data_IF_458644817737
#
_entry.id   IF_458644817737
#
_cell.length_a   1.000
_cell.length_b   1.000
_cell.length_c   1.000
_cell.angle_alpha   90.00
_cell.angle_beta   90.00
_cell.angle_gamma   90.00
#
_symmetry.space_group_name_H-M   'P 1'
#
loop_
_entity.id
_entity.type
_entity.pdbx_description
1 polymer ?
#
# COMPACT_ATOMS: atom_id res chain seq x y z
N UNK A 1 -3.03 -22.38 7.08
CA UNK A 1 -3.04 -21.97 5.73
C UNK A 1 -3.23 -20.51 6.44
N UNK A 2 -2.34 -19.54 6.27
CA UNK A 2 -2.42 -18.03 7.03
C UNK A 2 -3.84 -17.53 5.34
N UNK A 3 -4.71 -17.35 6.24
CA UNK A 3 -5.80 -16.32 5.18
C UNK A 3 -5.12 -15.45 4.85
N UNK A 4 -5.80 -14.95 3.35
CA UNK A 4 -5.17 -13.45 2.63
C UNK A 4 -6.47 -12.39 3.33
N UNK A 5 -5.83 -11.56 3.82
CA UNK A 5 -6.43 -10.62 3.96
C UNK A 5 -7.30 -10.07 2.85
N UNK A 6 -8.81 -9.75 3.04
CA UNK A 6 -9.14 -8.85 2.29
C UNK A 6 -8.87 -7.28 1.76
N UNK A 7 -9.21 -7.61 0.87
CA UNK A 7 -8.72 -5.95 -0.03
C UNK A 7 -9.48 -4.64 0.76
N UNK A 8 -8.44 -3.82 0.49
CA UNK A 8 -8.93 -2.59 1.47
C UNK A 8 -9.53 -1.57 1.25
N UNK A 9 -9.84 -1.97 -0.66
CA UNK A 9 -10.17 -1.41 -1.77
C UNK A 9 -10.42 -2.18 -3.15
N UNK A 10 -11.41 -1.23 -3.78
CA UNK A 10 -11.96 -2.23 -4.97
C UNK A 10 -10.88 -1.31 -6.25
N UNK A 11 -10.48 -2.91 -6.73
CA UNK A 11 -9.48 -2.22 -8.33
C UNK A 11 -9.56 -0.67 -9.14
N UNK A 12 -11.65 -0.86 -8.72
CA UNK A 12 -12.25 0.65 -10.23
C UNK A 12 -11.92 1.90 -9.27
N UNK A 13 -11.72 1.95 -8.10
CA UNK A 13 -11.66 2.88 -7.04
C UNK A 13 -10.66 3.74 -7.26
N UNK A 14 -9.16 2.86 -7.40
CA UNK A 14 -7.91 2.99 -8.06
C UNK A 14 -7.96 4.36 -9.08
N UNK A 15 -7.85 5.56 -9.18
CA UNK A 15 -7.55 6.29 -10.36
C UNK A 15 -6.10 6.11 -10.81
N UNK A 16 -6.52 6.85 -11.95
CA UNK A 16 -5.03 6.87 -12.90
C UNK A 16 -4.99 6.01 -14.11
N UNK A 17 -3.28 5.82 -14.85
CA UNK A 17 -3.53 5.48 -15.50
C UNK A 17 -2.67 3.92 -15.74
N UNK A 18 -2.32 3.43 -14.28
CA UNK A 18 -1.92 2.01 -14.25
C UNK A 18 -3.22 1.06 -15.01
N UNK A 19 -2.19 -0.10 -15.44
CA UNK A 19 -3.11 -1.15 -16.12
C UNK A 19 -4.23 -1.61 -14.84
N UNK A 20 -5.03 -2.91 -15.65
CA UNK A 20 -6.04 -3.68 -14.47
C UNK A 20 -5.68 -4.28 -14.09
N UNK A 21 -4.48 -5.19 -14.17
CA UNK A 21 -3.55 -6.25 -13.55
C UNK A 21 -2.93 -5.61 -12.59
N UNK A 22 -2.28 -4.37 -12.21
CA UNK A 22 -2.11 -3.53 -11.36
C UNK A 22 -2.77 -3.19 -10.41
N UNK A 23 -3.83 -2.68 -10.95
CA UNK A 23 -4.68 -2.08 -9.82
C UNK A 23 -5.45 -3.12 -9.01
N UNK A 24 -5.39 -4.42 -9.92
CA UNK A 24 -6.19 -5.67 -9.54
C UNK A 24 -4.85 -6.11 -8.08
N UNK A 25 -3.74 -5.95 -8.30
CA UNK A 25 -2.33 -6.47 -6.81
C UNK A 25 -2.27 -5.30 -6.04
N UNK A 26 -2.41 -3.93 -6.08
CA UNK A 26 -2.36 -2.83 -5.62
C UNK A 26 -4.26 -2.82 -4.63
N UNK A 27 -5.10 -2.80 -4.99
CA UNK A 27 -6.13 -3.10 -4.06
C UNK A 27 -5.62 -4.13 -2.61
N UNK A 28 -4.86 -4.77 -2.32
CA UNK A 28 -4.89 -5.67 -1.59
C UNK A 28 -3.82 -5.03 -0.81
N UNK A 29 -2.71 -4.01 -0.59
CA UNK A 29 -1.15 -3.64 -0.10
C UNK A 29 -0.75 -5.21 0.91
N UNK A 30 -1.86 -4.89 2.12
CA UNK A 30 -1.06 -6.48 2.95
C UNK A 30 -1.14 -8.08 2.12
N UNK A 31 -1.79 -8.22 1.75
CA UNK A 31 -1.87 -9.44 0.44
C UNK A 31 -0.27 -9.48 0.05
N UNK A 32 -0.02 -8.36 -0.81
CA UNK A 32 1.17 -8.02 -1.49
C UNK A 32 2.06 -8.71 -0.96
N UNK A 33 2.71 -8.30 0.45
CA UNK A 33 3.18 -8.36 1.48
C UNK A 33 3.85 -9.43 1.78
N UNK A 34 2.78 -9.64 2.00
CA UNK A 34 2.37 -11.10 2.90
C UNK A 34 3.15 -12.38 2.53
N UNK A 35 3.21 -12.45 0.90
CA UNK A 35 4.12 -13.47 0.79
C UNK A 35 5.51 -13.36 0.14
N UNK A 36 6.12 -12.20 0.29
CA UNK A 36 7.29 -11.56 -0.03
C UNK A 36 8.13 -11.02 1.02
N UNK A 37 8.97 -12.02 1.41
CA UNK A 37 10.46 -12.10 1.64
C UNK A 37 10.50 -12.51 3.36
N UNK A 38 11.36 -13.61 3.81
CA UNK A 38 12.76 -13.30 4.57
C UNK A 38 13.56 -12.14 4.44
N UNK A 39 13.33 -11.15 5.44
CA UNK A 39 13.82 -9.70 5.35
C UNK A 39 14.36 -9.84 6.61
N UNK A 40 15.59 -8.98 6.50
CA UNK A 40 16.02 -8.94 8.13
C UNK A 40 15.81 -7.53 8.34
N UNK A 41 14.91 -6.82 8.03
CA UNK A 41 13.92 -5.71 8.50
C UNK A 41 12.52 -6.46 8.94
N UNK A 42 12.29 -5.73 9.92
CA UNK A 42 10.71 -6.24 10.62
C UNK A 42 9.85 -5.66 9.53
N UNK A 43 8.64 -6.44 8.83
CA UNK A 43 8.21 -6.40 8.31
C UNK A 43 7.23 -5.37 8.37
N UNK A 44 6.92 -4.23 7.37
CA UNK A 44 6.04 -2.98 7.84
C UNK A 44 4.85 -3.27 8.66
N UNK A 45 4.45 -2.58 9.48
CA UNK A 45 3.58 -3.32 10.37
C UNK A 45 2.38 -3.82 9.78
N UNK A 46 1.92 -5.41 9.52
CA UNK A 46 0.59 -5.78 9.22
C UNK A 46 -0.25 -5.05 9.40
N UNK A 47 -0.61 -4.40 10.60
CA UNK A 47 -1.86 -3.33 11.16
C UNK A 47 -1.72 -2.12 10.56
N UNK A 48 -0.25 -1.63 10.19
CA UNK A 48 -0.90 -0.72 8.95
C UNK A 48 -0.61 -1.08 7.50
N UNK A 49 -0.58 -1.88 6.95
CA UNK A 49 -0.78 -2.40 5.94
C UNK A 49 -1.86 -2.83 5.21
N UNK A 50 -2.74 -3.64 6.52
CA UNK A 50 -4.24 -3.61 6.35
C UNK A 50 -4.88 -2.25 6.15
N UNK A 51 -4.64 -1.16 6.83
CA UNK A 51 -5.55 0.12 6.55
C UNK A 51 -4.95 1.00 5.62
N UNK A 52 -3.94 0.76 4.87
CA UNK A 52 -3.59 1.33 3.77
C UNK A 52 -4.37 1.20 2.64
N UNK A 53 -4.96 2.21 2.15
CA UNK A 53 -6.13 2.24 0.99
C UNK A 53 -4.99 3.30 -0.30
N UNK A 54 -5.00 2.57 -1.10
CA UNK A 54 -4.64 3.13 -2.74
C UNK A 54 -5.44 3.55 -3.12
N UNK A 55 -4.95 4.90 -3.16
CA UNK A 55 -6.07 6.15 -4.35
C UNK A 55 -6.10 6.41 -5.76
N UNK A 56 -4.31 6.43 -5.78
CA UNK A 56 -4.43 6.38 -7.15
C UNK A 56 -2.67 5.59 -7.49
N UNK A 57 -2.61 4.97 -8.54
CA UNK A 57 -1.64 4.66 -9.12
C UNK A 57 -1.40 4.57 -10.80
N UNK A 58 0.00 5.31 -10.91
CA UNK A 58 0.02 6.45 -12.23
C UNK A 58 2.03 5.76 -12.86
N UNK A 59 2.20 5.65 -14.25
CA UNK A 59 3.01 5.54 -14.84
C UNK A 59 3.32 6.78 -15.71
N UNK A 60 4.01 7.73 -14.95
CA UNK A 60 4.93 8.74 -16.00
C UNK A 60 6.16 8.68 -16.74
N UNK A 61 6.00 9.60 -17.43
CA UNK A 61 8.13 9.57 -17.96
C UNK A 61 8.46 10.43 -17.20
N UNK A 62 9.41 9.74 -17.06
CA UNK A 62 10.83 10.63 -16.16
C UNK A 62 11.03 12.29 -16.40
N UNK A 63 11.54 13.02 -15.99
CA UNK A 63 11.60 14.54 -16.03
C UNK A 63 13.41 14.22 -16.75
N UNK A 64 14.16 14.03 -16.18
CA UNK A 64 15.77 13.78 -16.27
C UNK A 64 15.50 12.69 -17.72
N UNK A 65 14.70 11.95 -18.16
CA UNK A 65 14.97 11.13 -19.04
C UNK A 65 13.58 10.46 -19.70
N UNK A 66 13.27 11.27 -20.93
CA UNK A 66 12.03 10.76 -21.42
C UNK A 66 11.71 8.97 -22.01
N UNK A 67 12.91 8.67 -22.50
CA UNK A 67 12.88 7.02 -21.97
C UNK A 67 12.80 6.44 -20.87
N UNK A 68 12.87 6.72 -19.79
CA UNK A 68 12.48 6.11 -18.21
C UNK A 68 10.81 6.53 -17.79
N UNK A 69 10.14 5.42 -17.51
CA UNK A 69 9.37 5.82 -16.81
C UNK A 69 9.25 5.64 -15.35
N UNK A 70 8.55 6.46 -14.50
CA UNK A 70 8.18 6.38 -12.81
C UNK A 70 6.88 5.46 -12.60
N UNK A 71 6.83 5.22 -11.65
CA UNK A 71 5.47 4.50 -11.16
C UNK A 71 4.93 5.81 -9.55
N UNK A 72 3.99 5.92 -9.49
CA UNK A 72 3.38 7.04 -8.47
C UNK A 72 2.51 5.75 -8.44
N UNK A 73 2.45 5.89 -6.61
CA UNK A 73 1.23 5.20 -6.20
C UNK A 73 1.29 6.12 -5.03
N UNK A 74 -0.22 6.33 -4.90
CA UNK A 74 -0.72 7.29 -3.63
C UNK A 74 -1.40 6.36 -2.31
N UNK A 75 -1.14 6.36 -1.31
CA UNK A 75 -1.38 5.73 -0.12
C UNK A 75 -2.41 6.70 0.89
N UNK A 76 -3.80 6.22 1.05
CA UNK A 76 -4.26 7.09 2.25
C UNK A 76 -4.23 5.82 3.24
N UNK A 77 -4.06 6.42 4.35
CA UNK A 77 -3.39 5.85 5.58
C UNK A 77 -3.84 6.62 6.67
N UNK A 78 -4.92 5.89 7.64
CA UNK A 78 -5.38 6.12 8.89
C UNK A 78 -4.37 6.16 10.34
N UNK A 79 -3.57 6.73 10.61
CA UNK A 79 -2.67 6.03 11.92
C UNK A 79 -3.55 7.02 13.03
N UNK A 80 -3.83 5.93 14.27
CA UNK A 80 -4.17 6.40 15.20
C UNK A 80 -3.19 6.37 16.47
N UNK A 81 -2.48 7.42 16.70
CA UNK A 81 -1.36 7.45 18.12
C UNK A 81 -2.37 6.67 19.10
N UNK A 82 -1.87 5.89 19.75
CA UNK A 82 -2.63 5.23 20.99
C UNK A 82 -2.57 6.54 22.24
N UNK A 83 -3.63 6.20 22.56
CA UNK A 83 -4.09 6.75 23.54
C UNK A 83 -2.72 6.51 24.97
N UNK A 84 -2.29 8.20 25.43
CA UNK A 84 -1.30 7.77 25.94
C UNK A 84 -1.48 8.12 27.19
N UNK A 85 -2.38 7.05 28.29
CA UNK A 85 -2.79 7.92 29.31
C UNK A 85 -1.29 7.85 30.09
N UNK A 86 -0.75 8.94 30.64
CA UNK A 86 0.01 8.51 31.67
C UNK A 86 -0.71 9.08 33.12
N UNK A 87 -0.78 7.56 33.70
CA UNK A 87 -1.27 8.43 35.18
C UNK A 87 0.32 8.54 35.90
N UNK A 88 0.21 9.75 36.34
CA UNK A 88 1.04 10.61 37.17
C UNK A 88 0.51 9.92 38.27
N UNK A 89 1.14 9.21 39.18
CA UNK A 89 0.63 8.66 40.50
C UNK A 89 1.90 9.25 41.42
#
# INVERSE_FOLDING_TARGET
MLERPPPTTSPDNIKGNASNATRELLCNPAAFFQGRYERNVPPFGNDILTKAIVTEASIVSKREDELKKEAIVVIELEVTEGESSIILV
#
